data_IF_148095636578
#
_entry.id   IF_148095636578
#
_cell.length_a   1.000
_cell.length_b   1.000
_cell.length_c   1.000
_cell.angle_alpha   90.00
_cell.angle_beta   90.00
_cell.angle_gamma   90.00
#
_symmetry.space_group_name_H-M   'P 1'
#
loop_
_entity.id
_entity.type
_entity.pdbx_description
1 polymer ?
#
# COMPACT_ATOMS: atom_id res chain seq x y z
N UNK A 1 18.50 -3.71 -4.77
CA UNK A 1 17.15 -4.55 -4.09
C UNK A 1 16.10 -4.11 -3.19
N UNK A 2 17.09 -3.41 -1.59
CA UNK A 2 16.00 -3.38 -1.37
C UNK A 2 15.23 -2.33 -1.24
N UNK A 3 15.23 -1.40 -1.94
CA UNK A 3 14.22 0.01 -2.49
C UNK A 3 13.14 -1.14 -3.44
N UNK A 4 13.25 -1.94 -3.64
CA UNK A 4 11.76 -3.18 -4.45
C UNK A 4 11.30 -3.76 -3.36
N UNK A 5 11.88 -4.06 -2.40
CA UNK A 5 11.49 -5.53 -1.72
C UNK A 5 10.44 -4.35 -0.61
N UNK A 6 10.94 -3.17 -0.14
CA UNK A 6 10.34 -2.42 0.55
C UNK A 6 9.75 -2.28 0.02
N UNK A 7 9.14 -1.67 -1.35
CA UNK A 7 8.16 -0.92 -2.10
C UNK A 7 6.43 -1.84 -2.26
N UNK A 8 7.68 -3.36 -2.72
CA UNK A 8 6.28 -4.31 -3.19
C UNK A 8 5.70 -4.45 -1.74
N UNK A 9 6.35 -4.54 -0.69
CA UNK A 9 5.73 -5.11 0.82
C UNK A 9 4.82 -3.63 1.05
N UNK A 10 5.32 -2.24 0.98
CA UNK A 10 4.19 -0.99 1.08
C UNK A 10 3.11 -1.20 -0.22
N UNK A 11 3.19 -1.89 -0.73
CA UNK A 11 2.04 -1.99 -2.09
C UNK A 11 1.26 -2.74 -1.64
N UNK A 12 1.39 -3.83 -1.06
CA UNK A 12 0.94 -5.05 -0.77
C UNK A 12 0.00 -4.61 0.64
N UNK A 13 0.31 -3.75 1.39
CA UNK A 13 0.23 -3.67 2.93
C UNK A 13 -0.86 -2.43 2.50
N UNK A 14 -0.54 -0.96 1.49
CA UNK A 14 -1.53 -0.37 1.51
C UNK A 14 -2.68 -1.05 0.87
N UNK A 15 -2.58 -2.05 0.39
CA UNK A 15 -4.02 -2.48 -0.84
C UNK A 15 -5.12 -3.17 0.18
N UNK A 16 -3.96 -3.93 1.23
CA UNK A 16 -4.96 -4.45 2.40
C UNK A 16 -5.19 -3.73 3.26
N UNK A 17 -4.75 -2.73 3.71
CA UNK A 17 -5.66 -1.59 4.93
C UNK A 17 -6.22 -0.89 3.74
N UNK A 18 -6.44 -0.46 2.20
CA UNK A 18 -7.05 -0.07 1.68
C UNK A 18 -8.57 -0.64 1.41
N UNK A 19 -8.14 -2.00 1.10
CA UNK A 19 -9.16 -3.09 0.68
C UNK A 19 -10.23 -3.33 2.10
N UNK A 20 -9.60 -2.83 3.42
CA UNK A 20 -10.08 -3.05 4.89
C UNK A 20 -11.02 -1.81 5.06
N UNK A 21 -10.53 -0.54 4.50
CA UNK A 21 -11.26 0.87 5.05
C UNK A 21 -12.37 0.75 4.08
N UNK A 22 -12.27 0.48 2.98
CA UNK A 22 -13.75 0.18 2.19
C UNK A 22 -14.61 -1.11 2.52
N UNK A 23 -14.10 -1.82 3.84
CA UNK A 23 -15.02 -2.76 3.80
C UNK A 23 -15.16 -3.85 3.07
N UNK A 24 -14.60 -4.07 2.18
CA UNK A 24 -14.18 -5.53 1.20
C UNK A 24 -13.51 -6.52 2.13
N UNK A 25 -12.35 -6.26 2.83
CA UNK A 25 -12.15 -7.36 3.73
C UNK A 25 -12.19 -6.61 5.57
N UNK A 26 -13.05 -7.56 5.77
CA UNK A 26 -13.72 -7.85 6.93
C UNK A 26 -12.78 -8.28 8.04
N UNK A 27 -13.34 -8.30 9.12
CA UNK A 27 -12.89 -8.84 10.12
C UNK A 27 -11.81 -8.46 11.59
N UNK A 28 -11.50 -6.97 10.94
CA UNK A 28 -10.47 -6.42 12.29
C UNK A 28 -10.99 -5.01 12.62
N UNK A 29 -10.58 -4.58 13.69
CA UNK A 29 -11.22 -3.05 13.86
C UNK A 29 -11.00 -1.60 12.96
N UNK A 30 -10.06 -2.25 11.50
CA UNK A 30 -9.48 -1.45 10.59
C UNK A 30 -11.16 -1.47 9.50
N UNK A 31 -12.09 -2.46 9.56
CA UNK A 31 -12.89 -2.69 8.46
C UNK A 31 -14.03 -2.13 8.65
N UNK A 32 -14.45 -1.23 7.20
CA UNK A 32 -15.68 -0.60 7.10
C UNK A 32 -15.17 1.42 7.67
N UNK A 33 -14.32 1.28 8.24
CA UNK A 33 -13.55 2.57 8.71
C UNK A 33 -13.12 3.35 7.24
N UNK A 34 -13.34 4.78 7.14
CA UNK A 34 -13.01 5.24 6.20
C UNK A 34 -11.46 5.98 6.19
N UNK A 35 -10.90 5.96 7.37
CA UNK A 35 -9.27 6.29 7.83
C UNK A 35 -8.05 5.23 7.42
N UNK A 36 -8.88 3.82 7.23
CA UNK A 36 -7.57 2.86 6.46
C UNK A 36 -7.60 3.11 5.28
N UNK A 37 -8.75 3.26 4.50
CA UNK A 37 -8.85 3.40 3.13
C UNK A 37 -7.64 4.74 2.85
N UNK A 38 -7.79 5.30 3.04
CA UNK A 38 -6.86 6.77 2.77
C UNK A 38 -5.65 6.35 3.28
N UNK A 39 -5.39 5.69 4.70
CA UNK A 39 -4.29 5.24 4.87
C UNK A 39 -3.67 4.42 4.07
N UNK A 40 -4.25 3.47 3.64
CA UNK A 40 -3.94 2.15 2.51
C UNK A 40 -3.69 2.82 1.22
N UNK A 41 -4.41 4.01 0.71
CA UNK A 41 -4.34 4.36 -0.45
C UNK A 41 -2.53 5.16 -0.63
N UNK A 42 -2.32 6.07 0.72
CA UNK A 42 -0.89 6.83 0.34
C UNK A 42 -0.16 5.41 1.03
N UNK A 43 -0.12 4.48 1.44
CA UNK A 43 0.78 3.94 1.47
C UNK A 43 1.20 3.20 0.33
N UNK A 44 0.30 2.56 -1.02
CA UNK A 44 0.44 2.01 -1.81
C UNK A 44 1.18 3.06 -2.95
N UNK A 45 0.84 4.47 -2.87
CA UNK A 45 1.34 5.20 -3.55
C UNK A 45 2.83 5.50 -3.24
N UNK A 46 2.80 5.58 -1.65
CA UNK A 46 4.00 5.38 -1.48
C UNK A 46 5.24 4.63 -2.41
N UNK A 47 4.51 3.23 -2.32
CA UNK A 47 5.14 1.82 -2.07
C UNK A 47 5.22 2.00 -3.88
N UNK A 48 4.55 2.29 -4.81
CA UNK A 48 4.32 2.64 -6.06
C UNK A 48 5.36 3.06 -6.75
N UNK A 49 5.96 4.55 -5.60
CA UNK A 49 6.52 5.28 -6.34
C UNK A 49 8.07 5.15 -6.16
N UNK A 50 8.54 4.52 -5.19
CA UNK A 50 9.94 3.58 -4.69
C UNK A 50 10.06 2.95 -5.91
N UNK A 51 8.91 1.51 -6.09
CA UNK A 51 8.91 0.91 -7.42
C UNK A 51 9.78 1.00 -8.77
N UNK A 52 8.99 2.38 -9.17
CA UNK A 52 8.93 3.13 -10.33
C UNK A 52 10.55 4.10 -10.25
N UNK A 53 10.88 4.72 -9.26
CA UNK A 53 12.12 5.17 -9.35
C UNK A 53 13.14 3.78 -9.01
N UNK A 54 12.89 2.99 -8.26
CA UNK A 54 14.02 1.80 -8.64
C UNK A 54 14.28 0.66 -9.76
N UNK A 55 13.48 1.43 -10.76
CA UNK A 55 13.22 0.85 -11.63
C UNK A 55 13.82 1.93 -12.91
N UNK A 56 13.69 3.31 -12.81
CA UNK A 56 14.33 4.27 -13.50
C UNK A 56 15.67 4.55 -12.90
N UNK A 57 16.01 3.99 -11.95
CA UNK A 57 17.96 4.19 -11.72
C UNK A 57 18.53 3.01 -12.20
N UNK A 58 17.46 1.90 -12.97
CA UNK A 58 18.10 0.49 -13.24
C UNK A 58 18.08 0.41 -14.98
N UNK A 59 17.50 1.58 -15.79
CA UNK A 59 17.74 1.80 -17.01
C UNK A 59 18.57 2.64 -17.10
#
# INVERSE_FOLDING_TARGET
MARIVVGAILCLIGLVWFFQGVGAIGGSFMSGEAIWAVIGAVAFAFGASLLIGARRSRA
#
